data_IF_427089960694
#
_entry.id   IF_427089960694
#
_cell.length_a   1.000
_cell.length_b   1.000
_cell.length_c   1.000
_cell.angle_alpha   90.00
_cell.angle_beta   90.00
_cell.angle_gamma   90.00
#
_symmetry.space_group_name_H-M   'P 1'
#
loop_
_entity.id
_entity.type
_entity.pdbx_description
1 polymer ?
#
# COMPACT_ATOMS: atom_id res chain seq x y z
N UNK A 1 9.53 -11.95 -2.03
CA UNK A 1 8.16 -12.10 -1.93
C UNK A 1 8.28 -10.45 -1.44
N UNK A 2 7.93 -9.54 -2.61
CA UNK A 2 7.78 -7.85 -2.14
C UNK A 2 6.07 -7.75 -2.53
N UNK A 3 5.06 -7.95 -1.03
CA UNK A 3 3.71 -7.82 -0.98
C UNK A 3 3.46 -6.33 -1.07
N UNK A 4 2.93 -5.56 -1.97
CA UNK A 4 2.35 -5.26 -3.19
C UNK A 4 0.77 -5.13 -2.06
N UNK A 5 0.68 -4.04 -1.23
CA UNK A 5 -0.77 -4.36 -0.46
C UNK A 5 -1.66 -3.24 -1.74
N UNK A 6 -2.90 -3.93 -1.68
CA UNK A 6 -4.13 -2.87 -2.02
C UNK A 6 -4.57 -2.35 -1.14
N UNK A 7 -4.81 -1.24 -0.78
CA UNK A 7 -5.91 -0.06 0.05
C UNK A 7 -7.01 0.55 -0.71
N UNK A 8 -7.95 0.83 0.07
CA UNK A 8 -9.08 1.43 -0.16
C UNK A 8 -8.50 2.82 -0.09
N UNK A 9 -9.26 3.81 -0.50
CA UNK A 9 -9.20 5.21 -0.06
C UNK A 9 -9.07 5.66 1.27
N UNK A 10 -10.33 5.25 1.66
CA UNK A 10 -10.51 5.31 3.26
C UNK A 10 -9.07 4.90 4.17
N UNK A 11 -8.05 3.70 3.62
CA UNK A 11 -7.21 2.93 4.22
C UNK A 11 -6.08 4.20 4.17
N UNK A 12 -5.63 4.19 2.97
CA UNK A 12 -4.70 5.14 2.69
C UNK A 12 -4.52 7.11 3.28
N UNK A 13 -5.78 7.35 3.76
CA UNK A 13 -5.77 8.38 4.53
C UNK A 13 -5.54 8.24 5.91
N UNK A 14 -5.16 7.19 6.28
CA UNK A 14 -4.85 6.70 7.54
C UNK A 14 -3.34 6.52 7.98
N UNK A 15 -2.93 6.11 6.97
CA UNK A 15 -1.43 5.66 6.53
C UNK A 15 -0.43 7.53 5.99
N UNK A 16 -1.22 8.24 5.46
CA UNK A 16 -0.79 9.02 4.51
C UNK A 16 0.66 9.76 4.91
N UNK A 17 0.74 9.84 6.08
CA UNK A 17 2.28 10.46 7.03
C UNK A 17 3.57 9.49 6.20
N UNK A 18 3.46 7.86 6.45
CA UNK A 18 4.29 7.20 6.56
C UNK A 18 4.27 6.74 5.31
N UNK A 19 3.54 7.20 3.96
CA UNK A 19 4.21 6.92 2.89
C UNK A 19 4.90 7.75 1.35
N UNK A 20 5.80 7.65 0.71
CA UNK A 20 6.30 8.08 -0.41
C UNK A 20 5.83 7.96 -1.66
N UNK A 21 5.55 8.67 -2.58
CA UNK A 21 4.63 8.55 -3.17
C UNK A 21 6.04 8.39 -4.46
N UNK A 22 5.65 7.41 -5.62
CA UNK A 22 6.56 6.78 -6.51
C UNK A 22 6.16 6.92 -7.91
N UNK A 23 4.94 7.57 -8.15
CA UNK A 23 4.23 7.30 -9.41
C UNK A 23 3.30 6.63 -9.54
N UNK A 24 2.58 7.09 -11.14
CA UNK A 24 1.04 6.52 -11.23
C UNK A 24 1.50 5.32 -12.11
N UNK A 25 0.51 4.18 -11.99
CA UNK A 25 0.48 2.81 -13.32
C UNK A 25 -0.78 3.46 -13.81
N UNK A 26 -1.08 2.92 -14.69
CA UNK A 26 -2.05 2.73 -15.72
C UNK A 26 -2.31 1.58 -16.36
N UNK A 27 -2.99 0.31 -16.42
CA UNK A 27 -3.28 -1.45 -17.04
C UNK A 27 -4.83 -1.05 -17.94
N UNK A 28 -4.72 -1.30 -19.36
CA UNK A 28 -6.40 -1.84 -19.81
C UNK A 28 -5.57 -2.95 -20.94
N UNK A 29 -6.74 -3.86 -20.52
CA UNK A 29 -6.99 -4.94 -21.48
C UNK A 29 -8.31 -4.82 -22.26
N UNK A 30 -8.35 -5.37 -23.59
CA UNK A 30 -10.00 -5.44 -23.74
C UNK A 30 -10.06 -6.92 -24.73
N UNK A 31 -11.25 -7.03 -24.33
CA UNK A 31 -11.85 -8.27 -24.22
C UNK A 31 -12.55 -8.26 -25.82
N UNK A 32 -12.41 -9.42 -26.79
CA UNK A 32 -13.19 -9.48 -27.87
C UNK A 32 -13.92 -10.98 -27.62
N UNK A 33 -15.53 -10.41 -27.90
CA UNK A 33 -16.42 -11.74 -27.58
C UNK A 33 -16.24 -12.25 -29.25
N UNK A 34 -15.48 -13.71 -28.81
CA UNK A 34 -15.16 -14.64 -29.86
C UNK A 34 -14.53 -16.24 -29.29
N UNK A 35 -14.24 -16.20 -28.27
CA UNK A 35 -13.40 -17.38 -27.97
C UNK A 35 -13.60 -18.17 -27.11
N UNK A 36 -14.33 -17.76 -26.67
CA UNK A 36 -15.53 -18.44 -25.04
C UNK A 36 -16.53 -18.70 -25.29
N UNK A 37 -17.08 -19.71 -25.25
CA UNK A 37 -18.70 -20.13 -25.44
C UNK A 37 -19.10 -20.13 -23.94
N UNK A 38 -19.77 -19.12 -23.68
CA UNK A 38 -20.74 -18.91 -21.89
C UNK A 38 -20.60 -17.94 -21.82
N UNK A 39 -21.84 -17.27 -21.20
CA UNK A 39 -22.57 -16.21 -20.41
C UNK A 39 -21.72 -16.08 -19.30
N UNK A 40 -20.33 -16.06 -19.37
CA UNK A 40 -19.91 -15.33 -17.89
C UNK A 40 -19.40 -14.35 -18.60
N UNK A 41 -19.76 -13.15 -17.67
CA UNK A 41 -19.40 -11.58 -17.36
C UNK A 41 -17.92 -11.52 -17.44
N UNK A 42 -17.62 -11.25 -17.90
CA UNK A 42 -16.15 -11.39 -18.86
C UNK A 42 -15.21 -10.49 -18.55
N UNK A 43 -16.06 -9.23 -17.43
CA UNK A 43 -15.62 -7.79 -16.80
C UNK A 43 -14.63 -8.37 -15.69
N UNK A 44 -15.40 -9.56 -15.02
CA UNK A 44 -14.51 -9.71 -14.13
C UNK A 44 -13.19 -10.59 -14.24
N UNK A 45 -12.84 -11.12 -14.97
CA UNK A 45 -12.07 -11.37 -15.83
C UNK A 45 -10.75 -10.26 -16.02
N UNK A 46 -11.00 -9.74 -16.53
CA UNK A 46 -10.80 -8.83 -17.14
C UNK A 46 -10.04 -7.49 -16.11
N UNK A 47 -10.70 -6.87 -15.08
CA UNK A 47 -10.29 -6.63 -14.01
C UNK A 47 -9.33 -7.13 -13.16
N UNK A 48 -9.34 -8.62 -13.24
CA UNK A 48 -8.55 -9.93 -12.80
C UNK A 48 -6.78 -9.31 -13.51
N UNK A 49 -7.27 -9.19 -14.59
CA UNK A 49 -5.91 -9.47 -15.61
C UNK A 49 -5.28 -7.83 -15.27
N UNK A 50 -6.10 -6.78 -15.46
CA UNK A 50 -5.78 -5.89 -15.47
C UNK A 50 -5.00 -5.58 -13.75
N UNK A 51 -5.68 -5.86 -12.76
CA UNK A 51 -5.05 -5.26 -11.45
C UNK A 51 -3.45 -6.14 -11.20
N UNK A 52 -3.52 -7.63 -12.35
CA UNK A 52 -1.57 -8.26 -11.85
C UNK A 52 -1.42 -7.06 -12.66
N UNK A 53 -1.59 -6.78 -13.85
CA UNK A 53 -0.42 -5.68 -14.77
C UNK A 53 -0.21 -4.51 -14.02
N UNK A 54 -0.73 -4.15 -13.37
CA UNK A 54 -0.80 -2.81 -12.21
C UNK A 54 0.30 -3.45 -10.83
N UNK A 55 0.03 -4.69 -10.08
CA UNK A 55 0.68 -4.74 -9.55
C UNK A 55 2.31 -4.97 -9.74
N UNK A 56 2.53 -5.66 -10.64
CA UNK A 56 3.54 -5.82 -11.58
C UNK A 56 4.33 -4.51 -12.12
N UNK A 57 3.81 -3.99 -12.49
CA UNK A 57 4.19 -2.10 -12.73
C UNK A 57 4.28 -1.55 -11.07
N UNK A 58 3.64 -1.94 -10.02
CA UNK A 58 3.95 -1.17 -8.81
C UNK A 58 5.47 -1.53 -7.98
N UNK A 59 5.38 -3.10 -8.28
CA UNK A 59 6.82 -3.85 -8.40
C UNK A 59 8.22 -3.20 -8.52
N UNK A 60 8.11 -3.27 -9.80
CA UNK A 60 9.00 -1.90 -11.13
C UNK A 60 9.21 -1.18 -10.31
N UNK A 61 8.17 -0.44 -9.68
CA UNK A 61 8.78 1.33 -9.04
C UNK A 61 9.07 1.23 -7.80
N UNK A 62 9.03 -0.29 -7.11
CA UNK A 62 9.74 -0.34 -6.03
C UNK A 62 8.51 0.26 -4.37
N UNK A 63 7.31 -0.39 -5.40
CA UNK A 63 6.38 0.57 -4.57
C UNK A 63 6.06 -1.08 -3.49
N UNK A 64 5.21 -0.57 -2.24
CA UNK A 64 4.74 -1.70 -1.26
C UNK A 64 3.45 -1.25 -1.18
N UNK A 65 2.41 -0.19 -1.81
CA UNK A 65 1.46 -0.11 -1.43
C UNK A 65 0.79 0.36 -2.98
N UNK A 66 0.34 -0.07 -3.69
CA UNK A 66 -1.00 0.12 -4.68
C UNK A 66 -2.39 1.16 -4.63
N UNK A 67 -2.80 1.97 -4.51
CA UNK A 67 -4.28 2.56 -4.77
C UNK A 67 -4.71 2.45 -6.06
N UNK A 68 -5.99 2.23 -6.30
CA UNK A 68 -6.34 2.36 -7.42
C UNK A 68 -7.79 2.99 -6.91
N UNK A 69 -7.58 3.77 -8.37
CA UNK A 69 -8.95 4.41 -8.46
C UNK A 69 -10.15 3.96 -9.20
N UNK A 70 -11.34 4.09 -9.46
CA UNK A 70 -12.16 4.08 -10.08
C UNK A 70 -11.86 3.47 -10.97
N UNK A 71 -12.64 2.02 -11.46
CA UNK A 71 -12.09 1.13 -12.85
C UNK A 71 -12.93 1.87 -13.83
N UNK A 72 -12.67 1.95 -14.91
CA UNK A 72 -13.25 2.63 -16.09
C UNK A 72 -13.50 1.80 -16.80
N UNK A 73 -14.95 0.83 -17.35
CA UNK A 73 -15.49 0.13 -18.03
C UNK A 73 -16.18 0.28 -19.35
N UNK A 74 -15.23 0.84 -20.40
CA UNK A 74 -15.80 1.31 -21.73
C UNK A 74 -16.99 0.38 -22.32
N UNK A 75 -17.64 0.85 -23.31
CA UNK A 75 -19.07 -0.29 -23.86
C UNK A 75 -18.15 -1.00 -25.01
N UNK A 76 -17.12 -1.23 -24.92
CA UNK A 76 -16.09 -1.92 -25.98
C UNK A 76 -15.54 -3.01 -25.21
N UNK A 77 -16.07 -3.22 -24.19
CA UNK A 77 -15.49 -4.27 -22.94
C UNK A 77 -14.18 -4.16 -22.71
N UNK A 78 -13.90 -2.92 -23.43
CA UNK A 78 -12.43 -2.25 -22.30
C UNK A 78 -12.20 -1.51 -20.98
N UNK A 79 -11.28 -2.75 -20.13
CA UNK A 79 -11.47 -2.32 -18.49
C UNK A 79 -10.23 -1.51 -18.46
N UNK A 80 -10.05 -0.38 -17.94
CA UNK A 80 -9.05 0.61 -17.51
C UNK A 80 -8.83 0.48 -16.46
N UNK A 81 -7.82 0.37 -15.58
CA UNK A 81 -7.90 0.94 -14.60
C UNK A 81 -6.35 1.84 -14.19
N UNK A 82 -6.61 2.92 -13.23
CA UNK A 82 -5.25 3.38 -12.94
C UNK A 82 -4.97 3.04 -11.50
N UNK A 83 -3.67 3.56 -10.95
CA UNK A 83 -3.33 3.26 -9.68
C UNK A 83 -2.23 4.11 -9.20
N UNK A 84 -1.84 4.63 -7.84
CA UNK A 84 -0.67 5.38 -7.63
C UNK A 84 0.13 4.56 -6.63
N UNK A 85 0.90 4.32 -6.82
CA UNK A 85 2.24 3.52 -6.25
C UNK A 85 2.51 4.03 -5.38
N UNK A 86 3.18 4.15 -3.94
CA UNK A 86 4.03 4.07 -2.39
C UNK A 86 4.69 3.15 -1.82
N UNK A 87 5.45 3.83 -1.56
CA UNK A 87 6.49 2.93 -0.29
C UNK A 87 6.45 3.22 0.91
N UNK A 88 6.69 2.50 1.84
CA UNK A 88 6.73 2.96 3.28
C UNK A 88 8.07 3.49 3.30
N UNK A 89 8.10 5.32 4.12
CA UNK A 89 8.94 5.67 3.78
C UNK A 89 9.71 4.93 4.99
N UNK A 90 11.26 4.46 5.00
CA UNK A 90 12.16 4.12 5.66
C UNK A 90 12.87 5.34 6.82
N UNK A 91 11.16 5.36 7.86
CA UNK A 91 11.89 6.08 9.20
C UNK A 91 13.37 6.00 9.34
N UNK A 92 13.86 7.17 9.24
CA UNK A 92 15.17 7.26 9.66
C UNK A 92 15.52 7.21 11.58
N UNK A 93 16.66 6.61 11.90
CA UNK A 93 16.64 6.93 13.30
C UNK A 93 17.47 7.99 14.07
N UNK A 94 16.78 9.42 12.85
CA UNK A 94 17.01 10.68 13.33
C UNK A 94 15.47 10.95 13.49
N UNK A 95 14.77 10.62 12.67
CA UNK A 95 13.35 10.95 12.45
C UNK A 95 12.68 10.31 13.79
N UNK A 96 13.39 9.45 13.88
CA UNK A 96 12.84 8.35 15.19
C UNK A 96 13.20 8.99 16.13
N UNK A 97 14.57 10.04 16.49
CA UNK A 97 15.04 10.40 17.85
C UNK A 97 14.16 11.90 17.71
N UNK A 98 13.88 12.43 16.68
CA UNK A 98 12.99 13.19 16.40
C UNK A 98 11.70 13.55 17.65
N UNK A 99 11.38 12.26 16.88
CA UNK A 99 9.45 12.01 17.18
C UNK A 99 9.73 11.80 18.56
N UNK A 100 10.44 11.24 19.57
CA UNK A 100 10.71 10.46 20.88
C UNK A 100 10.98 11.60 21.33
N UNK A 101 11.82 12.45 20.66
CA UNK A 101 12.18 13.75 21.64
C UNK A 101 10.98 14.65 21.62
N UNK A 102 10.18 15.07 20.52
CA UNK A 102 8.43 15.26 20.87
C UNK A 102 7.64 15.11 22.02
N UNK A 103 8.06 13.62 21.72
CA UNK A 103 7.44 12.72 22.40
C UNK A 103 6.98 12.82 24.44
N UNK A 104 8.81 12.82 24.54
CA UNK A 104 8.92 13.23 25.84
C UNK A 104 8.93 14.61 26.68
N UNK A 105 9.18 15.59 25.83
CA UNK A 105 8.40 16.85 25.72
C UNK A 105 7.41 17.03 26.65
N UNK A 106 6.11 16.48 25.26
CA UNK A 106 5.03 16.86 25.14
C UNK A 106 4.66 15.91 26.85
N UNK A 107 5.16 14.41 26.96
CA UNK A 107 4.90 13.42 28.58
C UNK A 107 5.75 14.55 29.63
N UNK A 108 6.31 15.21 29.84
CA UNK A 108 7.16 15.94 30.56
C UNK A 108 8.81 15.16 31.42
N UNK A 109 8.78 14.29 30.12
CA UNK A 109 9.91 12.75 30.41
C UNK A 109 11.10 13.35 29.71
N UNK A 110 12.40 12.51 30.01
CA UNK A 110 13.47 12.74 29.21
C UNK A 110 13.76 11.69 28.57
N UNK A 111 14.97 11.93 27.39
CA UNK A 111 14.63 11.37 25.88
C UNK A 111 15.42 9.71 26.99
N UNK A 112 16.18 9.55 27.85
CA UNK A 112 16.67 8.13 28.15
C UNK A 112 14.97 7.57 28.80
N UNK A 113 14.14 8.19 29.43
CA UNK A 113 12.82 7.55 30.10
C UNK A 113 11.97 7.28 28.93
N UNK A 114 11.83 7.47 27.86
CA UNK A 114 11.06 7.43 26.88
C UNK A 114 12.00 6.20 25.90
N UNK A 115 13.10 6.24 26.28
CA UNK A 115 13.93 5.08 25.44
C UNK A 115 13.49 3.78 26.02
N UNK A 116 13.49 3.76 27.69
CA UNK A 116 13.79 2.93 28.36
C UNK A 116 11.89 2.07 28.07
N UNK A 117 10.95 2.79 28.14
CA UNK A 117 9.74 2.76 28.00
C UNK A 117 9.51 2.04 26.58
N UNK A 118 9.82 2.68 25.30
CA UNK A 118 9.79 2.29 24.19
C UNK A 118 11.00 0.68 24.13
N UNK A 119 11.54 0.62 24.59
CA UNK A 119 12.47 -0.75 24.74
C UNK A 119 11.67 -1.47 25.55
N UNK A 120 11.04 -1.38 26.87
CA UNK A 120 10.02 -2.43 27.18
C UNK A 120 8.73 -2.98 26.45
N UNK A 121 8.22 -2.06 25.75
CA UNK A 121 7.14 -2.24 25.32
C UNK A 121 7.59 -2.88 24.02
N UNK A 122 8.79 -2.86 23.51
CA UNK A 122 9.42 -3.67 22.24
C UNK A 122 9.58 -4.94 22.82
N UNK A 123 9.80 -4.94 23.68
CA UNK A 123 10.37 -6.46 24.73
C UNK A 123 8.75 -7.05 25.04
N UNK A 124 7.93 -6.29 25.13
CA UNK A 124 6.64 -6.71 25.30
C UNK A 124 5.98 -7.82 24.31
N UNK A 125 6.21 -6.93 23.05
CA UNK A 125 5.34 -6.93 21.61
C UNK A 125 5.99 -8.33 20.95
N UNK A 126 7.51 -8.09 21.23
CA UNK A 126 8.35 -9.51 20.97
C UNK A 126 8.04 -10.71 21.56
N UNK A 127 7.99 -10.65 22.72
CA UNK A 127 7.61 -11.46 23.56
C UNK A 127 6.15 -12.25 23.35
N UNK A 128 4.83 -11.44 23.13
CA UNK A 128 3.85 -11.53 21.80
C UNK A 128 3.86 -12.40 20.67
N UNK A 129 4.92 -12.98 20.20
CA UNK A 129 4.79 -13.19 19.05
C UNK A 129 5.39 -15.17 19.07
N UNK A 130 4.69 -15.63 20.45
CA UNK A 130 5.47 -16.99 20.26
C UNK A 130 3.87 -17.92 21.04
N UNK A 131 2.87 -17.81 20.03
CA UNK A 131 2.12 -18.95 20.55
C UNK A 131 1.34 -19.00 19.38
#
# INVERSE_FOLDING_TARGET
>A
MRVVRVLSQNEFEAFQTGLEFLGEVEESVTYRAGCFGGSADLSEFALFDVLLGLKDQAVTLGGHVLILEKPDIEPNRRVRQKGKVYRWKMVTMEDAEKALGELARMKGKTLEEMREIMDEISRKLSKGCSK
#
